data_IF_044151351562
#
_entry.id   IF_044151351562
#
_cell.length_a   1.000
_cell.length_b   1.000
_cell.length_c   1.000
_cell.angle_alpha   90.00
_cell.angle_beta   90.00
_cell.angle_gamma   90.00
#
_symmetry.space_group_name_H-M   'P 1'
#
loop_
_entity.id
_entity.type
_entity.pdbx_description
1 polymer ?
#
# COMPACT_ATOMS: atom_id res chain seq x y z
N UNK A 1 16.77 0.02 -16.95
CA UNK A 1 15.88 0.77 -17.96
C UNK A 1 15.01 1.80 -17.38
N UNK A 2 14.06 1.56 -17.04
CA UNK A 2 12.56 2.18 -16.46
C UNK A 2 13.42 3.16 -15.05
N UNK A 3 13.90 2.12 -14.17
CA UNK A 3 14.31 3.02 -12.92
C UNK A 3 15.54 3.96 -12.72
N UNK A 4 16.95 3.39 -14.11
CA UNK A 4 17.78 4.32 -14.44
C UNK A 4 16.92 5.66 -15.00
N UNK A 5 15.82 5.51 -15.54
CA UNK A 5 15.46 6.83 -16.49
C UNK A 5 14.56 7.37 -15.21
N UNK A 6 14.10 7.22 -14.31
CA UNK A 6 13.14 7.73 -13.32
C UNK A 6 14.69 8.41 -13.05
N UNK A 7 15.57 7.79 -12.91
CA UNK A 7 16.64 8.27 -11.87
C UNK A 7 17.31 9.47 -12.66
N UNK A 8 17.86 9.28 -13.77
CA UNK A 8 18.49 10.47 -14.32
C UNK A 8 17.63 11.74 -14.27
N UNK A 9 16.22 11.62 -14.32
CA UNK A 9 15.03 13.07 -14.13
C UNK A 9 14.75 13.42 -12.78
N UNK A 10 15.41 12.70 -11.79
CA UNK A 10 15.32 12.58 -10.28
C UNK A 10 13.81 12.38 -10.33
N UNK A 11 12.92 11.34 -10.78
CA UNK A 11 12.02 10.51 -9.97
C UNK A 11 12.18 9.18 -9.89
N UNK A 12 11.27 8.96 -8.92
CA UNK A 12 11.04 7.86 -7.84
C UNK A 12 10.31 6.84 -9.00
N UNK A 13 10.79 5.55 -9.17
CA UNK A 13 9.54 4.63 -9.68
C UNK A 13 9.49 3.45 -8.27
N UNK A 14 7.76 3.32 -8.09
CA UNK A 14 7.41 2.74 -7.41
C UNK A 14 6.41 1.35 -7.71
N UNK A 15 7.21 0.40 -7.17
CA UNK A 15 5.89 -1.06 -6.76
C UNK A 15 4.82 -0.69 -6.32
N UNK A 16 3.37 -0.57 -7.24
CA UNK A 16 2.40 -1.17 -6.06
C UNK A 16 2.13 -2.58 -6.14
N UNK A 17 1.27 -2.78 -4.61
CA UNK A 17 1.60 -4.29 -3.93
C UNK A 17 0.37 -5.13 -4.83
N UNK A 18 0.23 -6.02 -5.12
CA UNK A 18 -0.47 -6.45 -5.67
C UNK A 18 -0.76 -8.28 -5.71
N UNK A 19 -0.04 -8.75 -7.06
CA UNK A 19 0.03 -10.47 -6.91
C UNK A 19 1.15 -10.88 -6.06
N UNK A 20 2.35 -9.98 -5.97
CA UNK A 20 3.34 -10.33 -5.55
C UNK A 20 3.05 -10.73 -3.74
N UNK A 21 3.94 -11.65 -3.27
CA UNK A 21 4.32 -11.44 -1.65
C UNK A 21 4.85 -10.63 -1.22
N UNK A 22 4.95 -9.91 -0.55
CA UNK A 22 6.39 -8.76 0.12
C UNK A 22 7.24 -9.70 0.21
N UNK A 23 7.50 -10.30 0.27
CA UNK A 23 9.50 -10.73 0.43
C UNK A 23 9.92 -11.35 -1.11
N UNK A 24 8.46 -11.56 -1.89
CA UNK A 24 8.73 -11.45 -3.69
C UNK A 24 9.45 -10.11 -4.01
N UNK A 25 8.82 -9.32 -3.58
CA UNK A 25 8.41 -7.72 -4.11
C UNK A 25 10.09 -7.15 -3.37
N UNK A 26 10.27 -7.27 -2.26
CA UNK A 26 11.52 -6.81 -1.91
C UNK A 26 12.94 -7.37 -2.51
N UNK A 27 12.73 -8.84 -2.60
CA UNK A 27 13.73 -9.68 -3.40
C UNK A 27 14.11 -8.47 -4.81
N UNK A 28 12.82 -8.44 -5.47
CA UNK A 28 12.76 -7.86 -6.73
C UNK A 28 13.60 -6.30 -6.76
N UNK A 29 13.15 -5.64 -5.80
CA UNK A 29 13.46 -4.52 -5.42
C UNK A 29 15.74 -4.55 -5.32
N UNK A 30 15.57 -5.48 -4.24
CA UNK A 30 17.09 -5.54 -3.95
C UNK A 30 17.90 -6.12 -5.43
N UNK A 31 17.41 -6.62 -6.19
CA UNK A 31 18.06 -7.18 -7.64
C UNK A 31 18.19 -5.84 -8.18
N UNK A 32 17.23 -5.24 -8.45
CA UNK A 32 17.04 -4.29 -9.09
C UNK A 32 18.12 -2.59 -8.60
N UNK A 33 18.21 -2.34 -7.65
CA UNK A 33 18.76 -1.84 -6.45
C UNK A 33 20.44 -1.95 -6.53
N UNK A 34 20.86 -3.80 -6.87
CA UNK A 34 22.11 -4.02 -6.90
C UNK A 34 22.56 -3.75 -8.82
N UNK A 35 21.84 -3.33 -9.69
CA UNK A 35 21.94 -3.49 -11.37
C UNK A 35 21.81 -2.04 -11.42
N UNK A 36 21.34 -0.84 -11.07
CA UNK A 36 21.19 0.51 -11.01
C UNK A 36 21.22 1.00 -9.84
N UNK A 37 21.21 0.49 -8.58
CA UNK A 37 21.82 1.52 -7.70
C UNK A 37 20.92 2.13 -6.93
N UNK A 38 20.83 2.41 -5.53
CA UNK A 38 20.08 2.44 -4.57
C UNK A 38 19.25 3.95 -4.63
N UNK A 39 17.95 3.90 -4.26
CA UNK A 39 17.65 5.17 -3.68
C UNK A 39 16.23 6.01 -4.82
N UNK A 40 15.81 5.05 -5.74
CA UNK A 40 14.84 5.93 -6.46
C UNK A 40 13.75 4.81 -7.27
N UNK A 41 13.83 3.73 -6.11
CA UNK A 41 12.95 2.24 -6.43
C UNK A 41 12.19 2.03 -5.08
N UNK A 42 11.45 1.75 -5.01
CA UNK A 42 10.29 1.59 -4.10
C UNK A 42 9.02 0.73 -4.19
N UNK A 43 8.39 1.48 -3.07
CA UNK A 43 7.08 0.76 -2.88
C UNK A 43 5.73 1.73 -2.83
N UNK A 44 4.84 1.64 -3.50
CA UNK A 44 3.71 2.22 -3.25
C UNK A 44 2.29 1.14 -2.75
N UNK A 45 2.63 1.05 -1.15
CA UNK A 45 1.92 0.44 -0.28
C UNK A 45 -0.20 0.02 -0.53
N UNK A 46 -0.66 -0.45 -1.54
CA UNK A 46 -2.05 -1.00 -0.85
C UNK A 46 -2.30 -1.69 -0.33
N UNK A 47 -2.33 -1.61 1.30
CA UNK A 47 -2.73 -2.82 2.04
C UNK A 47 -4.06 -3.52 1.95
N UNK A 48 -4.95 -3.04 0.99
CA UNK A 48 -6.20 -3.37 0.40
C UNK A 48 -5.73 -4.72 -0.62
N UNK A 49 -5.44 -4.47 -1.51
CA UNK A 49 -4.51 -5.11 -2.49
C UNK A 49 -3.91 -6.50 -1.85
N UNK A 50 -2.97 -6.60 -0.87
CA UNK A 50 -2.31 -7.69 -0.30
C UNK A 50 -4.08 -8.56 0.52
N UNK A 51 -4.88 -8.02 0.89
CA UNK A 51 -5.81 -8.69 1.34
C UNK A 51 -6.78 -9.28 0.37
N UNK A 52 -7.35 -8.52 -0.95
CA UNK A 52 -7.79 -9.09 -1.65
C UNK A 52 -7.25 -10.19 -2.70
N UNK A 53 -5.79 -9.50 -3.04
CA UNK A 53 -5.52 -10.66 -3.96
C UNK A 53 -4.18 -12.20 -2.78
N UNK A 54 -5.26 -11.90 -1.60
CA UNK A 54 -4.85 -13.31 -0.45
C UNK A 54 -3.51 -13.65 -0.49
N UNK A 55 -2.31 -12.21 -0.89
CA UNK A 55 -1.13 -12.65 -0.02
C UNK A 55 -0.57 -12.38 1.01
N UNK A 56 -1.02 -11.41 1.44
CA UNK A 56 -0.73 -11.00 2.94
C UNK A 56 -1.26 -10.29 4.10
N UNK A 57 -0.72 -9.96 5.38
CA UNK A 57 -1.40 -9.25 5.99
C UNK A 57 -0.88 -8.02 6.07
N UNK A 58 -1.17 -6.33 5.88
CA UNK A 58 -0.49 -5.55 5.50
C UNK A 58 0.51 -4.89 6.55
N UNK A 59 0.12 -5.23 7.62
CA UNK A 59 1.30 -4.87 9.06
C UNK A 59 2.13 -5.67 9.27
N UNK A 60 1.94 -6.94 8.40
CA UNK A 60 3.07 -7.80 8.91
C UNK A 60 3.70 -7.68 7.83
N UNK A 61 3.48 -7.11 6.25
CA UNK A 61 3.99 -6.75 5.38
C UNK A 61 5.61 -5.64 5.47
N UNK A 62 4.83 -4.50 6.42
CA UNK A 62 5.42 -3.56 6.91
C UNK A 62 6.86 -3.90 7.52
N UNK A 63 6.71 -4.79 7.98
CA UNK A 63 8.11 -5.52 8.71
C UNK A 63 9.09 -6.13 7.63
N UNK A 64 8.83 -6.54 6.15
CA UNK A 64 9.38 -7.49 5.63
C UNK A 64 9.95 -6.58 4.77
N UNK A 65 9.01 -4.80 4.39
CA UNK A 65 9.97 -4.30 3.75
C UNK A 65 9.43 -2.80 3.60
N UNK A 66 8.92 -2.31 5.14
CA UNK A 66 8.73 -1.13 5.08
C UNK A 66 9.78 0.07 4.83
N UNK A 67 11.34 -0.54 4.83
CA UNK A 67 12.31 0.44 4.77
C UNK A 67 12.23 0.98 3.41
N UNK A 68 11.43 0.34 2.21
CA UNK A 68 11.00 0.98 1.08
C UNK A 68 9.75 1.49 0.48
N UNK A 69 8.76 2.15 1.72
CA UNK A 69 7.73 2.02 1.56
C UNK A 69 7.81 3.59 1.21
N UNK A 70 7.46 4.45 -0.14
CA UNK A 70 7.67 5.45 -0.51
C UNK A 70 6.35 6.47 -0.48
N UNK A 71 5.21 5.47 -1.16
CA UNK A 71 3.88 6.25 -1.06
C UNK A 71 2.67 5.00 -0.17
N UNK A 72 1.57 5.04 -0.06
CA UNK A 72 0.47 4.46 0.61
C UNK A 72 -1.01 4.71 0.25
N UNK A 73 -1.55 3.53 0.03
CA UNK A 73 -2.83 4.06 -0.82
C UNK A 73 -3.51 3.65 0.84
N UNK A 74 -4.50 4.60 1.07
CA UNK A 74 -6.02 4.58 1.81
C UNK A 74 -7.30 3.60 1.34
N UNK A 75 -6.68 2.27 1.16
CA UNK A 75 -8.02 1.42 0.31
C UNK A 75 -8.19 0.22 1.49
N UNK A 76 -9.55 -0.51 1.92
CA UNK A 76 -9.76 -1.25 1.98
C UNK A 76 -10.54 -2.26 1.41
N UNK A 77 -10.47 -3.67 1.66
CA UNK A 77 -10.81 -5.16 1.30
C UNK A 77 -11.32 -6.10 1.97
N UNK A 78 -12.26 -7.08 1.28
CA UNK A 78 -12.07 -8.57 1.87
C UNK A 78 -11.26 -9.61 1.59
N UNK A 79 -10.82 -10.42 2.18
CA UNK A 79 -9.96 -11.68 1.58
C UNK A 79 -11.15 -12.32 0.65
N UNK A 80 -10.81 -13.44 -0.62
CA UNK A 80 -11.20 -13.95 -1.20
C UNK A 80 -11.93 -15.21 -0.92
N UNK A 81 -12.96 -15.87 -1.13
CA UNK A 81 -13.45 -16.71 -0.42
C UNK A 81 -13.43 -18.07 -1.21
N UNK A 82 -12.87 -17.78 -2.64
CA UNK A 82 -13.16 -18.93 -3.80
C UNK A 82 -11.79 -18.78 -4.28
N UNK A 83 -11.15 -19.93 -5.36
CA UNK A 83 -10.40 -20.42 -5.97
C UNK A 83 -9.82 -19.11 -7.44
N UNK A 84 -10.93 -18.51 -7.69
CA UNK A 84 -11.51 -17.84 -8.94
C UNK A 84 -11.48 -16.23 -8.81
N UNK A 85 -11.96 -15.90 -8.15
CA UNK A 85 -11.98 -14.41 -8.06
C UNK A 85 -11.21 -13.74 -6.94
N UNK A 86 -11.10 -12.44 -6.81
CA UNK A 86 -10.26 -11.42 -5.88
C UNK A 86 -11.64 -11.77 -5.00
N UNK A 87 -11.27 -10.95 -3.68
CA UNK A 87 -11.51 -9.63 -2.65
C UNK A 87 -12.17 -9.13 -3.10
N UNK A 88 -13.05 -8.48 -2.31
CA UNK A 88 -13.91 -7.33 -2.83
C UNK A 88 -13.20 -6.09 -1.88
N UNK A 89 -13.13 -5.03 -2.34
CA UNK A 89 -12.85 -3.71 -2.44
C UNK A 89 -14.73 -3.37 -1.56
N UNK A 90 -14.17 -2.79 -0.60
CA UNK A 90 -14.78 -2.13 0.79
C UNK A 90 -14.62 -0.89 1.00
N UNK A 91 -15.82 0.43 1.47
CA UNK A 91 -15.20 1.26 2.38
C UNK A 91 -14.38 1.44 3.66
N UNK A 92 -13.46 2.25 3.69
CA UNK A 92 -12.34 2.10 4.13
C UNK A 92 -12.67 2.33 6.07
N UNK A 93 -12.46 1.09 6.47
CA UNK A 93 -12.83 0.37 7.82
C UNK A 93 -13.31 -0.22 7.94
N UNK A 94 -14.44 -0.88 7.06
CA UNK A 94 -14.94 -1.57 6.76
C UNK A 94 -14.52 -3.21 6.07
N UNK A 95 -13.30 -3.18 5.94
CA UNK A 95 -12.38 -4.38 5.40
C UNK A 95 -11.84 -4.88 6.49
N UNK A 96 -11.00 -5.62 5.98
CA UNK A 96 -9.62 -6.51 6.72
C UNK A 96 -8.83 -5.68 7.17
N UNK A 97 -8.09 -4.73 6.68
CA UNK A 97 -6.76 -4.21 7.25
C UNK A 97 -7.32 -3.46 8.56
N UNK A 98 -6.23 -3.41 9.48
CA UNK A 98 -6.53 -3.07 10.63
C UNK A 98 -5.69 -1.86 10.93
N UNK A 99 -6.53 -0.62 10.47
CA UNK A 99 -5.99 0.76 10.38
C UNK A 99 -4.95 1.05 11.90
N UNK A 100 -5.79 0.81 13.00
CA UNK A 100 -5.07 0.90 14.20
C UNK A 100 -3.77 0.68 14.10
N UNK A 101 -3.66 -0.69 13.91
CA UNK A 101 -2.22 -1.66 14.34
C UNK A 101 -1.16 -1.36 12.75
N UNK A 102 -2.09 -0.35 11.69
CA UNK A 102 -1.16 -0.26 10.21
C UNK A 102 -0.72 0.98 10.76
N UNK A 103 -1.47 2.00 10.88
CA UNK A 103 -1.03 3.40 11.33
C UNK A 103 -0.13 3.58 12.47
N UNK A 104 -0.41 2.67 13.40
CA UNK A 104 1.06 2.65 14.45
C UNK A 104 2.16 2.05 13.95
N UNK A 105 1.92 0.61 13.30
CA UNK A 105 3.01 0.51 12.50
C UNK A 105 4.00 1.33 11.42
N UNK A 106 3.07 2.49 10.51
CA UNK A 106 3.66 3.17 9.63
C UNK A 106 4.49 4.42 10.92
N UNK A 107 4.08 4.97 12.11
CA UNK A 107 4.61 5.61 12.97
C UNK A 107 5.76 5.26 13.59
N UNK A 108 5.94 3.85 14.04
CA UNK A 108 7.04 3.17 14.34
C UNK A 108 8.13 3.01 13.66
N UNK A 109 7.90 2.67 11.85
CA UNK A 109 8.92 2.54 11.09
C UNK A 109 9.05 4.07 10.66
N UNK A 110 9.41 5.13 11.14
CA UNK A 110 8.89 6.35 11.04
C UNK A 110 8.18 6.83 9.51
N UNK A 111 7.48 6.47 8.98
CA UNK A 111 7.00 7.03 7.76
C UNK A 111 6.51 8.14 7.69
N UNK A 112 7.31 9.39 6.67
CA UNK A 112 6.62 10.54 6.94
C UNK A 112 5.69 11.16 5.04
N UNK A 113 5.48 10.47 4.71
CA UNK A 113 5.06 10.44 3.37
C UNK A 113 3.05 10.29 3.48
N UNK A 114 2.23 10.69 2.35
CA UNK A 114 0.87 10.72 2.23
C UNK A 114 0.51 9.06 2.09
N UNK A 115 -0.84 9.58 2.96
CA UNK A 115 -1.78 8.58 2.47
C UNK A 115 -3.11 8.82 1.38
N UNK A 116 -2.30 8.45 0.09
CA UNK A 116 -3.35 8.32 -0.80
C UNK A 116 -5.12 8.20 -0.64
N UNK A 117 -5.83 8.41 -0.43
CA UNK A 117 -7.31 7.40 -0.14
C UNK A 117 -7.70 6.73 -1.55
N UNK A 118 -7.84 5.79 -1.67
CA UNK A 118 -8.10 5.03 -2.96
C UNK A 118 -9.23 4.39 -2.75
N UNK A 119 -10.54 4.77 -4.12
CA UNK A 119 -11.90 4.25 -3.65
C UNK A 119 -12.85 3.78 -5.32
N UNK A 120 -12.28 2.62 -5.19
CA UNK A 120 -12.41 2.44 -7.33
C UNK A 120 -14.31 2.25 -7.38
N UNK A 121 -14.68 3.13 -7.04
CA UNK A 121 -16.38 3.15 -7.43
C UNK A 121 -16.62 4.55 -8.25
N UNK A 122 -17.72 4.93 -8.43
CA UNK A 122 -17.81 6.36 -8.77
C UNK A 122 -19.08 7.20 -8.50
N UNK A 123 -19.40 8.12 -8.87
CA UNK A 123 -20.38 9.00 -8.33
C UNK A 123 -20.49 9.33 -6.95
N UNK A 124 -21.65 9.99 -6.02
CA UNK A 124 -21.73 10.33 -5.10
C UNK A 124 -21.81 9.40 -3.89
N UNK A 125 -21.64 7.99 -3.94
CA UNK A 125 -21.12 6.68 -3.04
C UNK A 125 -19.45 7.20 -3.08
N UNK A 126 -18.95 7.12 -3.85
CA UNK A 126 -17.19 7.25 -3.96
C UNK A 126 -17.24 8.82 -3.06
N UNK A 127 -17.89 9.47 -3.41
CA UNK A 127 -17.23 10.99 -2.49
C UNK A 127 -17.44 10.82 -1.00
N UNK A 128 -18.52 9.96 -0.58
CA UNK A 128 -19.05 9.62 0.61
C UNK A 128 -18.40 8.88 1.11
N UNK A 129 -17.91 7.94 0.76
CA UNK A 129 -17.09 6.80 1.15
C UNK A 129 -15.29 7.42 1.37
N UNK A 130 -14.56 8.37 0.43
CA UNK A 130 -13.55 8.97 0.61
C UNK A 130 -13.97 9.94 1.73
N UNK A 131 -14.62 10.78 2.07
CA UNK A 131 -15.14 11.58 3.50
C UNK A 131 -14.78 10.85 4.83
N UNK A 132 -15.71 9.90 4.28
CA UNK A 132 -15.42 8.80 5.61
C UNK A 132 -14.08 7.96 5.93
N UNK A 133 -13.86 7.58 5.08
CA UNK A 133 -11.97 7.22 5.25
C UNK A 133 -10.40 8.94 5.62
N UNK A 134 -11.04 10.08 5.22
CA UNK A 134 -10.26 10.80 5.77
C UNK A 134 -10.85 11.21 7.32
N UNK A 135 -12.01 11.24 7.06
CA UNK A 135 -12.35 11.14 9.16
C UNK A 135 -11.51 10.54 9.70
N UNK A 136 -11.60 8.95 9.23
CA UNK A 136 -11.17 7.68 10.12
C UNK A 136 -9.43 8.15 10.27
N UNK A 137 -8.67 8.16 8.71
CA UNK A 137 -7.71 8.34 8.87
C UNK A 137 -6.94 9.53 9.84
N UNK A 138 -7.34 10.80 9.79
CA UNK A 138 -7.50 11.91 10.29
C UNK A 138 -7.13 11.44 12.02
N UNK A 139 -8.17 10.78 12.23
CA UNK A 139 -8.06 10.61 14.18
C UNK A 139 -7.41 9.60 13.88
N UNK A 140 -7.00 8.65 13.61
CA UNK A 140 -6.07 7.66 13.77
C UNK A 140 -4.89 7.99 13.47
N UNK A 141 -4.34 9.14 12.98
CA UNK A 141 -2.87 9.95 12.73
C UNK A 141 -2.87 10.11 13.85
N UNK A 142 -3.66 11.72 14.88
CA UNK A 142 -3.99 12.31 15.62
C UNK A 142 -3.43 11.22 16.92
N UNK A 143 -3.53 10.34 16.63
CA UNK A 143 -3.89 9.42 18.40
C UNK A 143 -2.36 9.08 18.26
#
# INVERSE_FOLDING_TARGET
AIVEKCKENGQNFLFETGQETPVTLKRAIQDIEKAVGKGNVGINLDPANLIMYGKANPVDALEVFGEYVMGIHGKDGKYPTDGHHLGDEVPLGQGKVNYSAFIAKLKEIGYQGDITIEREISGEEQKKDIRMAKELLDKLIAE
#
